data_IF_440640741551
#
_entry.id   IF_440640741551
#
_cell.length_a   1.000
_cell.length_b   1.000
_cell.length_c   1.000
_cell.angle_alpha   90.00
_cell.angle_beta   90.00
_cell.angle_gamma   90.00
#
_symmetry.space_group_name_H-M   'P 1'
#
loop_
_entity.id
_entity.type
_entity.pdbx_description
1 polymer ?
#
# COMPACT_ATOMS: atom_id res chain seq x y z
N UNK A 1 -27.03 20.92 -8.66
CA UNK A 1 -26.52 19.66 -8.39
C UNK A 1 -24.86 19.91 -8.97
N UNK A 2 -23.90 20.54 -8.14
CA UNK A 2 -22.85 20.94 -8.93
C UNK A 2 -21.94 19.46 -8.98
N UNK A 3 -21.20 19.26 -10.15
CA UNK A 3 -20.56 18.02 -9.94
C UNK A 3 -19.02 18.11 -9.20
N UNK A 4 -19.07 17.22 -8.42
CA UNK A 4 -17.45 17.01 -7.94
C UNK A 4 -16.73 17.78 -8.68
N UNK A 5 -15.70 18.69 -9.02
CA UNK A 5 -14.61 19.16 -9.63
C UNK A 5 -13.95 17.38 -9.71
N UNK A 6 -13.21 16.70 -10.83
CA UNK A 6 -12.97 15.72 -11.04
C UNK A 6 -11.51 16.13 -10.47
N UNK A 7 -11.24 15.64 -9.54
CA UNK A 7 -10.15 15.75 -8.63
C UNK A 7 -8.80 15.75 -9.56
N UNK A 8 -7.85 16.70 -9.76
CA UNK A 8 -7.08 17.07 -11.14
C UNK A 8 -5.08 15.96 -10.97
N UNK A 9 -6.02 14.29 -10.78
CA UNK A 9 -5.22 13.55 -10.33
C UNK A 9 -4.07 13.69 -11.12
N UNK A 10 -2.97 13.66 -10.91
CA UNK A 10 -1.62 13.85 -11.46
C UNK A 10 -1.21 12.75 -12.56
N UNK A 11 -1.91 11.66 -12.73
CA UNK A 11 -2.09 11.10 -14.00
C UNK A 11 -3.96 10.27 -14.04
N UNK A 12 -3.85 9.70 -15.17
CA UNK A 12 -5.19 9.11 -14.96
C UNK A 12 -5.00 7.70 -15.77
N UNK A 13 -6.19 6.50 -15.25
CA UNK A 13 -6.03 5.33 -15.75
C UNK A 13 -5.86 5.49 -17.38
N UNK A 14 -6.45 6.18 -18.16
CA UNK A 14 -6.96 6.44 -19.45
C UNK A 14 -5.35 6.57 -19.89
N UNK A 15 -4.54 7.01 -19.68
CA UNK A 15 -2.64 7.24 -19.88
C UNK A 15 -2.41 5.74 -20.28
N UNK A 16 -2.26 4.82 -19.35
CA UNK A 16 -2.27 3.76 -19.17
C UNK A 16 -2.38 3.09 -20.74
N UNK A 17 -1.37 2.58 -21.65
CA UNK A 17 -1.74 2.18 -22.97
C UNK A 17 -1.48 0.74 -22.51
N UNK A 18 -2.86 -0.01 -21.86
CA UNK A 18 -3.50 -1.49 -21.70
C UNK A 18 -3.17 -2.40 -23.28
N UNK A 19 -3.20 -1.88 -24.10
CA UNK A 19 -3.22 -2.41 -25.22
C UNK A 19 -1.76 -2.73 -25.66
N UNK A 20 -0.84 -2.08 -25.07
CA UNK A 20 1.04 -2.59 -25.58
C UNK A 20 1.66 -3.30 -24.38
N UNK A 21 0.32 -4.36 -23.69
CA UNK A 21 0.76 -4.91 -22.32
C UNK A 21 1.19 -6.45 -23.52
N UNK A 22 2.36 -6.40 -23.29
CA UNK A 22 3.36 -8.20 -23.06
C UNK A 22 2.84 -8.99 -22.38
N UNK A 23 1.47 -9.72 -22.73
CA UNK A 23 0.89 -10.94 -22.06
C UNK A 23 1.87 -11.69 -21.56
N UNK A 24 2.65 -12.31 -22.78
CA UNK A 24 3.43 -13.71 -22.87
C UNK A 24 4.59 -13.69 -21.52
N UNK A 25 4.90 -12.27 -21.47
CA UNK A 25 6.30 -12.01 -20.44
C UNK A 25 5.47 -12.68 -18.86
N UNK A 26 4.65 -11.91 -18.78
CA UNK A 26 3.99 -12.06 -16.97
C UNK A 26 2.66 -13.58 -16.73
N UNK A 27 2.27 -13.53 -18.31
CA UNK A 27 0.95 -15.13 -17.91
C UNK A 27 1.53 -15.82 -17.46
N UNK A 28 2.48 -16.61 -17.53
CA UNK A 28 3.45 -17.67 -16.78
C UNK A 28 4.03 -17.54 -15.27
N UNK A 29 4.01 -16.37 -14.93
CA UNK A 29 4.37 -16.17 -13.96
C UNK A 29 3.09 -15.91 -12.65
N UNK A 30 3.00 -16.97 -11.95
CA UNK A 30 2.13 -17.70 -11.32
C UNK A 30 2.64 -16.07 -10.06
N UNK A 31 3.76 -16.40 -8.98
CA UNK A 31 3.55 -15.56 -7.82
C UNK A 31 3.45 -14.02 -8.03
N UNK A 32 3.84 -13.75 -9.65
CA UNK A 32 3.23 -11.82 -10.05
C UNK A 32 1.34 -11.82 -9.79
N UNK A 33 1.30 -12.92 -10.57
CA UNK A 33 -0.54 -13.08 -11.05
C UNK A 33 -0.85 -12.93 -9.08
N UNK A 34 -0.47 -13.64 -8.05
CA UNK A 34 -0.94 -13.90 -7.07
C UNK A 34 -1.07 -12.69 -6.34
N UNK A 35 0.29 -11.42 -6.34
CA UNK A 35 0.49 -10.21 -6.13
C UNK A 35 -0.07 -9.36 -6.59
N UNK A 36 -0.58 -9.39 -8.06
CA UNK A 36 -1.11 -8.18 -8.85
C UNK A 36 -2.67 -8.16 -8.49
N UNK A 37 -3.22 -9.34 -8.52
CA UNK A 37 -4.89 -9.57 -7.83
C UNK A 37 -4.76 -9.14 -6.47
N UNK A 38 -3.95 -9.72 -5.97
CA UNK A 38 -4.32 -9.24 -4.42
C UNK A 38 -3.76 -7.67 -4.28
N UNK A 39 -3.12 -6.90 -5.23
CA UNK A 39 -2.55 -5.81 -4.82
C UNK A 39 -4.08 -4.64 -5.62
N UNK A 40 -4.83 -5.63 -6.48
CA UNK A 40 -5.84 -4.88 -6.74
C UNK A 40 -6.68 -4.90 -6.01
N UNK A 41 -7.09 -6.24 -4.96
CA UNK A 41 -8.25 -5.75 -4.34
C UNK A 41 -8.06 -5.02 -3.31
N UNK A 42 -7.07 -5.12 -2.55
CA UNK A 42 -6.69 -3.95 -1.34
C UNK A 42 -6.86 -2.70 -1.61
N UNK A 43 -6.23 -2.24 -3.19
CA UNK A 43 -6.47 -0.90 -3.61
C UNK A 43 -7.61 -0.33 -3.58
N UNK A 44 -8.28 -1.71 -3.99
CA UNK A 44 -9.69 -1.20 -4.48
C UNK A 44 -10.80 -0.89 -3.37
N UNK A 45 -10.14 -1.85 -2.28
CA UNK A 45 -11.32 -1.38 -0.80
C UNK A 45 -10.56 -0.54 0.33
N UNK A 46 -9.79 0.62 -0.75
CA UNK A 46 -9.07 1.71 0.10
C UNK A 46 -9.95 2.68 0.21
N UNK A 47 -11.63 2.67 -0.68
CA UNK A 47 -12.35 3.76 -0.28
C UNK A 47 -13.06 3.86 1.30
N UNK A 48 -13.08 2.79 1.77
CA UNK A 48 -13.78 2.08 2.97
C UNK A 48 -13.26 2.93 4.50
N UNK A 49 -12.21 3.08 4.15
CA UNK A 49 -10.82 3.15 5.21
C UNK A 49 -10.49 4.72 4.47
N UNK A 50 -10.96 5.41 3.64
CA UNK A 50 -10.15 6.72 3.64
C UNK A 50 -11.86 7.70 4.12
N UNK A 51 -12.79 6.89 3.66
CA UNK A 51 -14.11 7.59 4.70
C UNK A 51 -13.84 7.93 6.18
N UNK A 52 -13.30 6.58 6.74
CA UNK A 52 -13.06 6.34 7.76
C UNK A 52 -12.18 7.24 8.36
N UNK A 53 -11.25 7.40 7.47
CA UNK A 53 -9.91 8.47 8.18
C UNK A 53 -10.22 10.44 8.02
N UNK A 54 -11.18 10.33 6.86
CA UNK A 54 -11.34 11.78 6.76
C UNK A 54 -12.58 11.83 7.86
N UNK A 55 -13.03 11.45 8.42
CA UNK A 55 -14.25 11.20 9.19
C UNK A 55 -13.76 11.87 10.79
N UNK A 56 -12.50 10.54 10.94
CA UNK A 56 -11.58 10.57 11.72
C UNK A 56 -11.14 12.54 12.15
N UNK A 57 -10.63 12.98 10.83
CA UNK A 57 -10.19 14.20 11.03
C UNK A 57 -11.12 15.64 10.54
N UNK A 58 -12.74 14.61 10.65
CA UNK A 58 -13.48 16.23 10.25
C UNK A 58 -13.02 17.73 11.15
N UNK A 59 -12.42 17.52 12.56
CA UNK A 59 -12.26 18.70 13.03
C UNK A 59 -11.25 19.60 12.64
N UNK A 60 -10.72 19.00 11.48
CA UNK A 60 -9.56 19.43 11.09
C UNK A 60 -9.78 19.84 9.26
N UNK A 61 -10.52 20.73 8.80
CA UNK A 61 -11.34 20.47 7.30
C UNK A 61 -10.16 20.72 6.21
N UNK A 62 -8.96 21.10 6.36
CA UNK A 62 -7.76 20.54 5.32
C UNK A 62 -7.52 19.45 5.36
N UNK A 63 -7.28 18.77 6.64
CA UNK A 63 -7.49 17.16 6.32
C UNK A 63 -8.35 16.64 5.86
N UNK A 64 -9.06 16.59 6.08
CA UNK A 64 -10.70 15.45 5.73
C UNK A 64 -10.61 16.44 4.41
N UNK A 65 -10.86 17.26 4.06
CA UNK A 65 -10.52 17.65 2.65
C UNK A 65 -9.47 16.95 1.34
N UNK A 66 -8.00 17.20 2.07
CA UNK A 66 -7.76 16.17 1.25
C UNK A 66 -7.61 14.79 0.98
N UNK A 67 -7.71 14.41 2.16
CA UNK A 67 -8.34 12.86 2.08
C UNK A 67 -9.26 12.36 1.07
N UNK A 68 -10.45 13.07 1.10
CA UNK A 68 -11.40 12.98 0.77
C UNK A 68 -11.84 13.58 -0.84
N UNK A 69 -10.84 14.47 -0.86
CA UNK A 69 -10.91 14.76 -2.63
C UNK A 69 -9.84 14.61 -3.40
N UNK A 70 -8.86 14.29 -3.32
CA UNK A 70 -6.94 14.35 -3.50
C UNK A 70 -7.04 12.69 -3.18
N UNK A 71 -7.01 12.05 -1.90
CA UNK A 71 -5.72 10.96 -1.69
C UNK A 71 -6.82 9.65 -1.82
N UNK A 72 -8.29 9.98 -1.78
CA UNK A 72 -9.16 8.56 -2.33
C UNK A 72 -9.41 8.78 -3.35
N UNK A 73 -9.18 9.24 -4.39
CA UNK A 73 -9.66 9.61 -5.46
C UNK A 73 -8.66 8.82 -6.21
N UNK A 74 -7.06 9.10 -5.74
CA UNK A 74 -5.71 8.47 -6.18
C UNK A 74 -5.77 7.33 -5.87
N UNK A 75 -6.32 6.68 -5.12
CA UNK A 75 -6.24 5.03 -4.33
C UNK A 75 -7.39 4.27 -4.92
N UNK A 76 -8.52 4.99 -4.97
CA UNK A 76 -9.17 4.24 -6.41
C UNK A 76 -9.32 4.20 -7.84
N UNK A 77 -8.14 4.72 -8.26
CA UNK A 77 -7.20 4.88 -9.52
C UNK A 77 -6.45 3.81 -9.44
N UNK A 78 -5.69 3.94 -8.46
CA UNK A 78 -5.00 2.51 -8.68
C UNK A 78 -5.39 1.26 -8.41
N UNK A 79 -6.29 0.84 -7.78
CA UNK A 79 -7.32 -0.08 -8.06
C UNK A 79 -7.72 -0.76 -9.14
N UNK A 80 -8.45 0.43 -10.03
CA UNK A 80 -8.51 0.60 -11.22
C UNK A 80 -7.72 0.15 -12.38
N UNK A 81 -6.51 1.11 -12.30
CA UNK A 81 -5.72 0.47 -13.16
C UNK A 81 -5.21 -0.75 -12.88
N UNK A 82 -5.22 -1.20 -11.79
CA UNK A 82 -4.09 -2.69 -11.51
C UNK A 82 -5.33 -4.16 -11.85
N UNK A 83 -6.66 -3.42 -11.42
CA UNK A 83 -8.07 -4.17 -11.89
C UNK A 83 -7.60 -4.81 -13.55
N UNK A 84 -7.54 -3.26 -14.54
CA UNK A 84 -7.38 -3.43 -15.88
C UNK A 84 -6.49 -4.10 -16.21
N UNK A 85 -5.23 -4.27 -15.41
CA UNK A 85 -4.10 -4.48 -16.08
C UNK A 85 -4.32 -6.22 -16.05
N UNK A 86 -4.74 -6.74 -14.57
CA UNK A 86 -5.26 -8.35 -14.39
C UNK A 86 -6.39 -8.94 -15.61
N UNK A 87 -7.68 -7.76 -15.56
CA UNK A 87 -8.42 -8.39 -16.78
C UNK A 87 -7.74 -8.52 -18.04
N UNK A 88 -7.06 -7.69 -18.58
CA UNK A 88 -5.98 -7.97 -19.57
C UNK A 88 -4.94 -9.56 -19.79
N UNK A 89 -4.31 -9.29 -18.33
CA UNK A 89 -3.33 -10.72 -18.92
C UNK A 89 -4.19 -11.87 -18.42
N UNK A 90 -4.69 -11.52 -17.39
CA UNK A 90 -5.60 -13.40 -17.12
C UNK A 90 -7.38 -12.74 -17.02
N UNK A 91 -7.83 -12.90 -18.41
CA UNK A 91 -8.92 -12.36 -18.41
C UNK A 91 -10.01 -13.86 -18.01
N UNK A 92 -9.59 -14.81 -17.94
CA UNK A 92 -10.00 -15.89 -17.14
C UNK A 92 -10.22 -15.99 -15.74
N UNK A 93 -10.03 -15.00 -14.96
CA UNK A 93 -9.96 -14.50 -13.97
C UNK A 93 -11.50 -14.05 -13.49
N UNK A 94 -11.92 -14.40 -12.78
CA UNK A 94 -13.12 -13.67 -12.51
C UNK A 94 -12.60 -12.50 -11.25
N UNK A 95 -12.30 -11.83 -11.68
CA UNK A 95 -11.81 -10.81 -10.39
C UNK A 95 -12.80 -9.97 -9.68
N UNK A 96 -14.35 -9.81 -9.92
CA UNK A 96 -15.38 -9.19 -9.74
C UNK A 96 -16.03 -9.85 -8.55
N UNK A 97 -16.19 -11.39 -8.34
CA UNK A 97 -16.52 -12.28 -7.70
C UNK A 97 -15.36 -12.54 -6.96
N UNK A 98 -14.18 -12.69 -7.09
CA UNK A 98 -13.06 -12.81 -6.14
C UNK A 98 -12.91 -11.32 -5.24
N UNK A 99 -13.29 -10.06 -5.87
CA UNK A 99 -13.19 -9.21 -5.16
C UNK A 99 -14.32 -8.74 -3.98
N UNK A 100 -15.56 -9.16 -4.42
CA UNK A 100 -16.74 -9.33 -3.64
C UNK A 100 -16.40 -10.30 -2.31
N UNK A 101 -15.42 -11.84 -2.51
CA UNK A 101 -15.41 -12.47 -1.30
C UNK A 101 -14.21 -11.96 -0.67
N UNK A 102 -13.43 -11.08 -1.20
CA UNK A 102 -12.31 -10.84 -0.28
C UNK A 102 -12.97 -9.47 0.71
N UNK A 103 -13.73 -8.11 0.09
CA UNK A 103 -13.94 -7.18 0.60
C UNK A 103 -14.91 -7.85 1.64
N UNK A 104 -16.23 -8.48 1.61
CA UNK A 104 -16.57 -9.45 2.79
C UNK A 104 -15.84 -9.42 3.72
N UNK A 105 -14.87 -9.99 3.66
CA UNK A 105 -13.66 -10.48 5.20
C UNK A 105 -12.78 -9.15 5.38
N UNK A 106 -12.48 -8.22 4.68
CA UNK A 106 -11.72 -7.19 4.61
C UNK A 106 -12.05 -6.26 5.36
N UNK A 107 -13.65 -6.01 4.87
CA UNK A 107 -14.34 -4.70 5.41
C UNK A 107 -14.28 -4.81 7.02
N UNK A 108 -14.24 -5.65 7.65
CA UNK A 108 -14.24 -6.31 8.99
C UNK A 108 -13.16 -6.06 9.48
N UNK A 109 -11.75 -6.00 8.91
CA UNK A 109 -10.65 -5.28 9.80
C UNK A 109 -10.35 -4.07 9.62
N UNK A 110 -11.51 -3.01 9.07
CA UNK A 110 -11.01 -1.92 8.38
C UNK A 110 -12.05 -0.88 9.59
N UNK A 111 -11.59 -0.94 11.28
CA UNK A 111 -12.20 -0.69 12.15
C UNK A 111 -11.69 0.65 12.54
N UNK A 112 -12.17 1.85 12.50
CA UNK A 112 -11.80 2.79 13.62
C UNK A 112 -10.96 2.66 14.95
N UNK A 113 -11.56 1.92 15.74
CA UNK A 113 -10.83 1.35 16.85
C UNK A 113 -9.61 1.48 16.97
N UNK A 114 -8.95 0.79 15.56
CA UNK A 114 -7.67 0.83 15.67
C UNK A 114 -6.59 1.89 15.33
N UNK A 115 -7.27 3.21 15.19
CA UNK A 115 -6.30 4.50 14.79
C UNK A 115 -5.84 4.93 16.22
N UNK A 116 -4.57 5.03 15.91
CA UNK A 116 -3.63 5.73 17.08
C UNK A 116 -4.22 6.65 18.31
N UNK A 117 -4.22 7.14 19.07
CA UNK A 117 -4.56 7.75 20.37
C UNK A 117 -4.83 9.13 20.03
N UNK A 118 -4.02 9.67 19.15
CA UNK A 118 -3.90 11.10 18.63
C UNK A 118 -3.55 11.10 17.00
N UNK A 119 -4.00 12.63 16.65
CA UNK A 119 -4.03 12.66 15.27
C UNK A 119 -2.70 12.96 14.89
N UNK A 120 -2.10 13.29 15.47
CA UNK A 120 -0.62 13.06 14.95
C UNK A 120 0.29 11.66 14.97
N UNK A 121 0.05 11.13 15.63
CA UNK A 121 0.38 9.46 15.96
C UNK A 121 -0.39 8.71 14.81
N UNK A 122 -2.00 9.23 14.13
CA UNK A 122 -2.73 8.30 13.09
C UNK A 122 -1.47 8.81 11.72
N UNK A 123 -1.39 10.31 11.52
CA UNK A 123 -0.45 10.73 10.89
C UNK A 123 1.16 10.07 10.52
N UNK A 124 1.52 10.27 11.34
CA UNK A 124 2.73 8.96 11.62
C UNK A 124 2.71 7.57 11.32
N UNK A 125 1.22 6.78 11.83
CA UNK A 125 1.12 5.56 11.38
C UNK A 125 1.10 5.39 9.69
N UNK A 126 0.31 6.32 9.38
CA UNK A 126 0.28 6.50 7.74
C UNK A 126 1.47 6.90 6.82
N UNK A 127 2.17 7.61 7.70
CA UNK A 127 3.86 7.48 7.04
C UNK A 127 4.26 6.17 6.75
N UNK A 128 3.93 5.32 7.42
CA UNK A 128 4.94 3.68 7.48
C UNK A 128 3.85 2.62 6.71
N UNK A 129 2.48 2.95 5.80
CA UNK A 129 1.75 2.62 5.63
C UNK A 129 2.34 3.09 3.95
N UNK A 130 1.85 4.52 3.65
CA UNK A 130 2.81 4.85 2.73
C UNK A 130 3.83 4.43 2.03
N UNK A 131 5.28 4.61 2.99
CA UNK A 131 6.06 3.95 3.03
C UNK A 131 6.59 2.54 2.49
N UNK A 132 5.52 1.30 3.01
CA UNK A 132 5.25 0.48 2.72
C UNK A 132 5.08 -0.23 1.11
N UNK A 133 3.89 1.02 0.70
CA UNK A 133 3.37 0.39 -0.03
C UNK A 133 3.87 0.84 -1.42
N UNK A 134 4.82 2.37 -1.33
CA UNK A 134 5.56 2.48 -2.20
C UNK A 134 6.48 1.57 -2.80
N UNK A 135 7.36 1.28 -1.42
CA UNK A 135 8.24 0.39 -1.52
C UNK A 135 7.83 -1.14 -2.14
N UNK A 136 6.90 -1.51 -2.15
CA UNK A 136 6.19 -3.10 -2.25
C UNK A 136 6.01 -2.68 -4.26
N UNK A 137 5.73 -1.84 -4.35
CA UNK A 137 5.36 -1.23 -6.14
C UNK A 137 6.60 -0.75 -6.94
N UNK A 138 7.79 -0.38 -6.19
CA UNK A 138 9.15 -0.40 -6.49
C UNK A 138 9.86 -2.15 -6.68
N UNK A 139 9.33 -2.59 -5.64
CA UNK A 139 9.93 -3.58 -5.59
C UNK A 139 9.44 -4.60 -6.79
N UNK A 140 7.79 -4.72 -6.82
CA UNK A 140 7.27 -4.77 -8.34
C UNK A 140 7.91 -4.15 -9.75
N UNK A 141 8.12 -3.12 -9.59
CA UNK A 141 8.25 -2.53 -11.05
C UNK A 141 9.59 -2.81 -11.31
N UNK A 142 10.75 -3.00 -10.12
CA UNK A 142 11.91 -3.76 -10.14
C UNK A 142 11.84 -5.52 -10.77
N UNK A 143 11.41 -6.08 -10.18
CA UNK A 143 10.44 -7.73 -9.98
C UNK A 143 10.25 -8.24 -11.94
N UNK A 144 9.64 -7.26 -12.60
CA UNK A 144 9.20 -7.42 -14.12
C UNK A 144 9.67 -6.67 -14.64
N UNK A 145 9.93 -7.25 -16.38
CA UNK A 145 10.07 -6.24 -17.44
C UNK A 145 9.36 -5.77 -18.40
N UNK A 146 8.13 -6.51 -18.24
CA UNK A 146 6.73 -6.27 -18.75
C UNK A 146 6.80 -4.81 -18.99
N UNK A 147 7.32 -3.92 -19.97
CA UNK A 147 6.81 -2.21 -19.74
C UNK A 147 6.06 -1.60 -19.04
N UNK A 148 4.47 -2.15 -19.53
CA UNK A 148 3.09 -1.28 -18.98
C UNK A 148 3.07 -1.40 -17.26
N UNK A 149 3.58 -2.65 -17.22
CA UNK A 149 3.41 -3.23 -15.65
C UNK A 149 4.11 -2.37 -15.11
N UNK A 150 6.13 -2.40 -15.35
CA UNK A 150 6.85 -1.25 -14.86
C UNK A 150 6.53 -0.12 -14.58
N UNK A 151 5.46 0.82 -15.52
CA UNK A 151 4.82 1.56 -15.97
C UNK A 151 4.02 2.25 -15.00
N UNK A 152 3.27 1.46 -14.70
CA UNK A 152 1.86 1.56 -13.97
C UNK A 152 2.26 1.40 -12.64
N UNK A 153 3.15 0.96 -12.10
CA UNK A 153 3.75 0.50 -10.90
C UNK A 153 4.64 1.37 -10.16
N UNK A 154 5.86 1.74 -10.76
CA UNK A 154 5.90 3.28 -10.97
C UNK A 154 5.34 4.57 -10.79
N UNK A 155 4.31 4.75 -11.29
CA UNK A 155 3.38 5.53 -11.05
C UNK A 155 2.76 5.84 -9.72
N UNK A 156 2.28 4.50 -9.51
CA UNK A 156 1.62 4.01 -8.17
C UNK A 156 2.40 4.71 -6.57
N UNK A 157 3.83 3.97 -7.57
CA UNK A 157 4.91 4.25 -5.87
C UNK A 157 5.52 5.58 -5.83
N UNK A 158 5.05 6.13 -6.82
CA UNK A 158 5.29 8.05 -7.40
C UNK A 158 4.12 8.62 -6.59
N UNK A 159 2.70 8.15 -6.39
CA UNK A 159 1.81 8.26 -5.45
C UNK A 159 1.81 8.47 -3.94
N UNK A 160 2.20 7.16 -3.69
CA UNK A 160 2.57 6.56 -2.46
C UNK A 160 3.35 7.28 -1.72
N UNK A 161 4.36 7.93 -2.22
CA UNK A 161 5.74 8.96 -2.04
C UNK A 161 4.79 10.47 -1.98
N UNK A 162 4.35 11.01 -2.55
CA UNK A 162 3.50 12.16 -2.69
C UNK A 162 2.42 12.37 -1.55
N UNK A 163 1.83 10.76 -1.48
CA UNK A 163 0.81 10.89 -0.02
C UNK A 163 1.80 11.05 0.91
N UNK A 164 2.64 9.93 1.26
CA UNK A 164 3.94 10.04 2.64
C UNK A 164 3.97 11.57 2.18
N UNK A 165 4.80 12.48 1.72
CA UNK A 165 4.57 13.75 1.97
C UNK A 165 3.39 14.47 2.30
N UNK A 166 2.57 14.30 2.28
CA UNK A 166 0.87 14.50 2.92
C UNK A 166 0.85 14.53 4.09
N UNK A 167 0.88 13.56 4.13
CA UNK A 167 0.46 12.99 5.81
C UNK A 167 1.83 13.12 6.74
N UNK A 168 3.05 13.30 6.20
CA UNK A 168 4.34 13.82 7.01
C UNK A 168 3.90 14.81 7.23
N UNK A 169 3.53 15.96 6.48
CA UNK A 169 3.28 17.35 6.72
C UNK A 169 2.31 17.69 7.89
N UNK A 170 1.12 17.10 7.64
CA UNK A 170 0.50 16.84 9.20
C UNK A 170 0.52 16.70 10.32
N UNK A 171 1.39 15.79 9.98
CA UNK A 171 2.02 14.92 11.07
C UNK A 171 2.84 15.60 11.83
N UNK A 172 3.74 16.62 10.95
CA UNK A 172 4.64 17.48 12.16
C UNK A 172 3.59 18.56 12.36
N UNK A 173 2.94 19.01 11.97
CA UNK A 173 1.88 20.31 12.22
C UNK A 173 1.16 19.57 13.82
N UNK A 174 0.88 18.96 13.30
CA UNK A 174 -0.11 18.14 14.26
C UNK A 174 1.10 17.74 16.21
N UNK A 175 1.95 17.31 15.48
CA UNK A 175 2.93 16.68 16.67
C UNK A 175 3.24 18.17 17.33
N UNK A 176 3.28 19.23 16.75
CA UNK A 176 4.06 20.77 17.26
C UNK A 176 3.04 21.06 18.15
N UNK A 177 1.24 21.17 17.93
CA UNK A 177 0.39 21.53 18.84
C UNK A 177 0.22 20.58 20.00
N UNK A 178 0.17 19.23 19.85
CA UNK A 178 -0.32 17.56 20.82
C UNK A 178 1.17 17.92 21.36
N UNK A 179 2.61 18.44 21.41
CA UNK A 179 3.72 18.49 22.14
C UNK A 179 4.15 17.02 22.24
N UNK A 180 4.14 16.44 21.16
CA UNK A 180 4.59 14.96 20.97
C UNK A 180 6.06 14.40 20.96
N UNK A 181 6.51 13.63 21.99
CA UNK A 181 7.84 13.32 21.92
C UNK A 181 8.29 12.16 21.01
N UNK A 182 9.48 12.29 20.74
CA UNK A 182 10.14 10.76 19.76
C UNK A 182 9.98 9.42 20.25
N UNK A 183 9.58 9.09 21.59
CA UNK A 183 9.87 7.70 21.91
C UNK A 183 8.13 7.52 21.74
N UNK A 184 6.99 8.48 21.95
CA UNK A 184 6.20 8.00 21.62
C UNK A 184 5.46 8.12 19.74
N UNK A 185 6.43 8.82 19.04
CA UNK A 185 6.31 8.47 17.80
C UNK A 185 6.87 7.06 17.52
N UNK A 186 7.94 6.92 17.92
CA UNK A 186 8.58 5.49 17.52
C UNK A 186 7.59 4.19 17.76
N UNK A 187 7.30 4.74 18.91
CA UNK A 187 5.82 3.62 19.19
C UNK A 187 4.97 3.22 18.36
N UNK A 188 4.41 4.67 18.20
CA UNK A 188 3.43 4.54 16.98
C UNK A 188 3.85 3.84 15.57
N UNK A 189 5.16 4.44 15.21
CA UNK A 189 5.66 3.83 14.06
C UNK A 189 6.01 2.29 14.14
N UNK A 190 6.30 1.58 15.27
CA UNK A 190 6.09 0.41 15.59
C UNK A 190 5.35 -0.57 15.88
N UNK A 191 4.38 0.08 16.25
CA UNK A 191 2.49 -0.73 16.23
C UNK A 191 2.10 -1.10 15.26
N UNK A 192 2.62 -0.01 14.51
CA UNK A 192 1.84 -0.10 13.08
C UNK A 192 2.76 -1.03 11.96
N UNK A 193 4.09 -0.99 12.25
CA UNK A 193 4.67 -1.98 11.46
C UNK A 193 5.13 -3.30 11.72
N UNK A 194 4.31 -3.44 13.06
CA UNK A 194 3.81 -4.60 13.75
C UNK A 194 2.44 -5.29 13.05
N UNK A 195 1.39 -4.47 12.97
CA UNK A 195 0.32 -4.41 12.67
C UNK A 195 0.15 -5.01 10.49
N UNK A 196 0.95 -4.24 10.40
CA UNK A 196 1.30 -4.50 8.76
C UNK A 196 1.32 -5.66 8.41
N UNK A 197 1.73 -6.85 9.58
CA UNK A 197 1.53 -8.31 9.24
C UNK A 197 0.51 -8.76 8.56
N UNK A 198 0.77 -8.89 7.50
CA UNK A 198 0.71 -9.69 6.88
C UNK A 198 -0.87 -10.63 6.90
N UNK A 199 -1.72 -9.84 7.73
CA UNK A 199 -3.47 -9.95 7.33
C UNK A 199 -4.30 -10.07 6.32
N UNK A 200 -4.37 -8.60 5.93
CA UNK A 200 -4.84 -8.12 4.39
C UNK A 200 -4.04 -8.56 3.41
N UNK A 201 -2.84 -9.35 3.45
CA UNK A 201 -2.47 -9.93 2.00
C UNK A 201 -2.88 -11.86 2.40
N UNK A 202 -2.71 -11.84 3.32
CA UNK A 202 -3.39 -12.77 3.84
C UNK A 202 -4.59 -13.44 3.23
N UNK A 203 -6.01 -12.18 3.73
CA UNK A 203 -7.09 -12.33 3.07
C UNK A 203 -7.45 -12.42 1.86
N UNK A 204 -6.44 -11.40 1.17
CA UNK A 204 -6.44 -11.36 -0.48
C UNK A 204 -6.07 -12.52 -0.93
N UNK A 205 -4.73 -13.19 -0.65
CA UNK A 205 -4.69 -14.69 -1.22
C UNK A 205 -5.54 -15.51 -1.45
N UNK A 206 -5.70 -15.89 0.25
CA UNK A 206 -6.92 -16.78 0.20
C UNK A 206 -8.15 -16.24 -0.53
N UNK A 207 -8.89 -15.66 -0.92
CA UNK A 207 -9.81 -15.63 -1.88
C UNK A 207 -8.86 -15.19 -3.17
N UNK A 208 -8.27 -15.44 -3.82
CA UNK A 208 -7.84 -15.67 -4.90
C UNK A 208 -7.42 -17.14 -5.06
N UNK A 209 -6.94 -17.74 -4.00
CA UNK A 209 -7.33 -19.37 -4.05
C UNK A 209 -8.20 -20.12 -3.95
N UNK A 210 -9.49 -19.35 -3.54
CA UNK A 210 -10.94 -19.78 -3.37
C UNK A 210 -11.31 -19.50 -4.40
N UNK A 211 -10.97 -18.55 -5.52
CA UNK A 211 -11.72 -18.36 -7.14
C UNK A 211 -10.63 -19.44 -7.67
N UNK A 212 -9.95 -19.12 -7.86
CA UNK A 212 -8.79 -20.20 -8.89
C UNK A 212 -9.33 -21.55 -8.79
N UNK A 213 -9.54 -22.34 -7.53
CA UNK A 213 -9.87 -23.56 -7.41
C UNK A 213 -11.32 -23.90 -7.30
N UNK A 214 -12.23 -22.68 -7.14
CA UNK A 214 -13.43 -23.25 -7.09
C UNK A 214 -13.99 -23.87 -5.73
N UNK A 215 -12.94 -23.67 -4.10
CA UNK A 215 -13.08 -24.60 -2.78
C UNK A 215 -13.41 -23.04 -2.22
N UNK A 216 -14.26 -22.88 -1.22
CA UNK A 216 -14.22 -22.14 -0.07
C UNK A 216 -13.10 -22.02 1.11
N UNK A 217 -13.41 -23.35 1.43
CA UNK A 217 -12.38 -23.99 2.40
C UNK A 217 -10.79 -24.06 1.51
N UNK A 218 -9.49 -22.88 2.26
CA UNK A 218 -8.77 -23.14 1.60
C UNK A 218 -7.89 -23.10 3.38
N UNK A 219 -6.92 -23.94 3.31
CA UNK A 219 -6.10 -24.27 4.48
C UNK A 219 -5.02 -22.83 4.77
N UNK A 220 -5.23 -22.37 6.03
CA UNK A 220 -4.04 -21.47 6.40
C UNK A 220 -2.79 -21.59 6.41
N UNK A 221 -2.31 -23.02 6.59
CA UNK A 221 -1.19 -23.54 6.00
C UNK A 221 -0.39 -23.42 5.00
N UNK A 222 -1.51 -23.14 3.60
CA UNK A 222 -1.26 -23.25 2.11
C UNK A 222 -1.18 -21.78 1.88
N UNK A 223 -2.16 -21.04 2.44
CA UNK A 223 -2.09 -19.23 2.49
C UNK A 223 -1.25 -18.66 2.82
N UNK A 224 -0.28 -19.19 4.25
CA UNK A 224 0.85 -18.82 4.73
C UNK A 224 1.99 -19.09 4.09
N UNK A 225 2.04 -20.56 3.26
CA UNK A 225 3.12 -20.89 2.15
C UNK A 225 3.43 -19.68 0.90
N UNK A 226 2.22 -19.54 0.97
CA UNK A 226 2.00 -18.84 -0.70
C UNK A 226 2.37 -17.58 -0.10
N UNK A 227 1.77 -16.82 0.90
CA UNK A 227 2.58 -15.35 1.19
C UNK A 227 4.17 -15.30 1.37
N UNK A 228 4.45 -16.76 2.18
CA UNK A 228 5.73 -16.69 2.01
C UNK A 228 6.66 -16.45 1.02
N UNK A 229 5.93 -17.31 0.10
CA UNK A 229 6.62 -17.53 -1.33
C UNK A 229 6.33 -16.27 -2.22
N UNK A 230 5.41 -15.80 -2.16
CA UNK A 230 5.08 -14.30 -3.01
C UNK A 230 6.01 -12.95 -2.20
N UNK A 231 6.09 -13.14 -1.33
CA UNK A 231 6.79 -12.09 -0.27
C UNK A 231 7.93 -12.44 -0.59
N UNK A 232 8.57 -13.44 -0.88
CA UNK A 232 10.02 -13.48 -1.18
C UNK A 232 10.09 -12.84 -2.48
N UNK A 233 9.47 -12.66 -3.82
CA UNK A 233 9.53 -11.51 -4.64
C UNK A 233 10.07 -10.66 -4.47
N UNK A 234 9.25 -9.93 -3.52
CA UNK A 234 8.79 -8.59 -3.13
C UNK A 234 10.63 -8.30 -2.26
N UNK A 235 10.81 -8.85 -1.06
CA UNK A 235 11.85 -8.91 -0.40
C UNK A 235 13.08 -8.90 -1.09
N UNK A 236 13.23 -9.83 -2.66
CA UNK A 236 14.41 -9.42 -3.57
C UNK A 236 14.76 -8.10 -4.05
N UNK A 237 13.89 -7.61 -4.38
CA UNK A 237 13.72 -6.18 -5.30
C UNK A 237 13.35 -5.22 -4.39
N UNK A 238 13.34 -4.86 -3.25
CA UNK A 238 13.22 -4.07 -1.95
C UNK A 238 13.93 -3.35 -1.79
N UNK A 239 13.27 -1.59 -2.10
CA UNK A 239 14.53 -0.25 -2.52
C UNK A 239 15.03 -0.06 -0.45
N UNK A 240 15.89 -1.20 -0.05
CA UNK A 240 15.87 -0.60 1.22
C UNK A 240 16.38 0.51 1.83
N UNK A 241 16.82 0.95 1.04
CA UNK A 241 17.36 2.21 1.73
C UNK A 241 16.65 3.28 1.23
N UNK A 242 15.66 3.67 0.25
CA UNK A 242 14.43 4.45 0.98
C UNK A 242 13.49 4.22 1.25
N UNK A 243 13.09 3.28 2.12
CA UNK A 243 12.46 2.73 3.09
C UNK A 243 12.68 3.21 4.37
N UNK A 244 14.01 2.87 4.84
CA UNK A 244 14.79 3.25 5.57
C UNK A 244 14.54 4.13 6.12
N UNK A 245 15.11 5.27 5.26
CA UNK A 245 15.14 6.83 4.77
C UNK A 245 13.68 6.89 5.65
N UNK A 246 12.54 6.96 4.70
CA UNK A 246 11.15 7.24 4.46
C UNK A 246 10.71 6.95 6.46
N UNK A 247 11.29 5.70 6.79
CA UNK A 247 10.24 5.06 8.29
C UNK A 247 11.36 6.17 9.10
N UNK A 248 12.42 6.66 9.32
CA UNK A 248 13.07 7.28 10.24
C UNK A 248 12.37 8.71 9.97
N UNK A 249 12.24 9.22 8.97
CA UNK A 249 11.71 10.65 8.80
C UNK A 249 10.62 11.23 9.79
N UNK A 250 9.74 10.80 10.23
CA UNK A 250 8.93 10.87 11.28
C UNK A 250 9.56 11.19 12.88
N UNK A 251 10.55 10.60 12.97
CA UNK A 251 11.25 10.67 14.15
C UNK A 251 12.27 12.01 14.61
N UNK A 252 12.42 13.06 13.36
CA UNK A 252 12.69 14.47 13.15
C UNK A 252 13.95 13.93 13.81
N UNK A 253 15.15 12.84 13.48
CA UNK A 253 16.22 13.09 14.30
C UNK A 253 17.20 14.21 13.42
N UNK A 254 18.26 14.67 14.48
CA UNK A 254 19.25 15.62 14.10
C UNK A 254 20.34 14.71 12.95
N UNK A 255 20.55 15.64 12.12
CA UNK A 255 20.97 14.63 10.42
C UNK A 255 22.22 13.91 10.62
N UNK A 256 22.57 14.02 11.73
CA UNK A 256 24.47 12.83 12.09
C UNK A 256 23.92 12.12 12.60
N UNK A 257 22.62 11.97 13.45
CA UNK A 257 22.15 11.11 13.81
C UNK A 257 21.52 10.28 13.30
N UNK A 258 20.67 10.61 12.41
CA UNK A 258 19.87 9.91 11.22
C UNK A 258 20.87 9.59 9.96
N UNK A 259 22.13 10.09 9.75
CA UNK A 259 23.12 9.44 8.99
C UNK A 259 23.65 8.56 9.74
N UNK A 260 24.10 8.37 11.22
CA UNK A 260 24.62 7.32 12.05
C UNK A 260 23.79 6.14 11.92
N UNK A 261 22.20 6.59 11.92
CA UNK A 261 21.77 4.82 12.34
C UNK A 261 21.52 4.36 10.87
N UNK A 262 21.25 4.61 9.91
CA UNK A 262 20.39 4.84 8.68
C UNK A 262 21.61 3.65 7.76
N UNK A 263 22.83 4.01 7.95
CA UNK A 263 23.86 3.43 7.08
C UNK A 263 23.69 2.10 8.04
N UNK A 264 23.78 1.60 9.62
CA UNK A 264 23.85 0.37 10.22
C UNK A 264 22.69 -0.14 9.89
N UNK A 265 21.36 0.08 9.80
CA UNK A 265 20.36 -0.03 9.68
C UNK A 265 19.84 -0.73 8.65
N UNK A 266 20.25 0.02 7.31
CA UNK A 266 20.13 -0.57 5.85
C UNK A 266 21.01 -1.63 5.55
N UNK A 267 21.81 -1.99 6.00
CA UNK A 267 23.26 -2.97 6.46
C UNK A 267 22.32 -4.70 6.72
N UNK A 268 21.88 -3.72 8.36
CA UNK A 268 21.04 -5.09 8.85
C UNK A 268 19.96 -5.52 7.88
N UNK A 269 19.44 -4.64 7.89
CA UNK A 269 17.77 -4.83 6.76
C UNK A 269 18.14 -5.71 5.30
N UNK A 270 19.00 -4.93 4.54
CA UNK A 270 19.66 -6.06 3.51
C UNK A 270 20.04 -7.02 3.89
N UNK A 271 20.90 -7.55 4.79
CA UNK A 271 21.38 -8.73 4.90
C UNK A 271 20.02 -9.83 5.16
N UNK A 272 19.24 -9.66 6.20
CA UNK A 272 17.97 -9.99 6.58
C UNK A 272 16.67 -10.56 5.26
N UNK A 273 16.93 -9.52 4.29
CA UNK A 273 16.11 -9.46 3.22
C UNK A 273 16.61 -10.33 1.92
N UNK A 274 17.91 -10.98 2.08
CA UNK A 274 18.80 -11.69 1.31
C UNK A 274 18.66 -12.99 1.60
N UNK A 275 18.23 -13.30 2.86
CA UNK A 275 18.08 -14.19 3.64
C UNK A 275 16.46 -15.27 3.96
#
# INVERSE_FOLDING_TARGET
MTQPSAANLPWSVSEIDYRAIQSERVRGDRDLFYLLVSASFIESGSDTYAGNLATYYAAVPEAAGWLSDHWEAEELQHGLALRRYVEHVWPEFDWERGYERFFEEYCQTCSIDQFEPTGALEMAARCVVETGTAAYYRALEQASDEPVLRTLTRRIANDEVRHYKHFYRFFNRFAESERLGRTRVLGALTRRLLEIKNEDAAIALRNVLRMERGQEDIPEHEVKALNSRVSAVIRRHLPVEMTVKMLLRPLNLHVTLERAVRKPLVAVVSRVMLH
#
